data_IF_645364567530
#
_entry.id   IF_645364567530
#
_cell.length_a   1.000
_cell.length_b   1.000
_cell.length_c   1.000
_cell.angle_alpha   90.00
_cell.angle_beta   90.00
_cell.angle_gamma   90.00
#
_symmetry.space_group_name_H-M   'P 1'
#
loop_
_entity.id
_entity.type
_entity.pdbx_description
1 polymer ?
#
# COMPACT_ATOMS: atom_id res chain seq x y z
N UNK A 1 -3.57 -9.76 -1.05
CA UNK A 1 -2.15 -9.01 -1.39
C UNK A 1 -2.18 -7.65 -0.88
N UNK A 2 -1.53 -7.36 -0.35
CA UNK A 2 -1.58 -5.68 -0.55
C UNK A 2 -0.30 -5.52 -0.97
N UNK A 3 -0.50 -4.19 -2.20
CA UNK A 3 0.74 -4.13 -2.88
C UNK A 3 1.03 -2.36 -2.41
N UNK A 4 2.21 -1.94 -2.61
CA UNK A 4 2.91 -0.52 -1.94
C UNK A 4 3.24 -0.41 -3.36
N UNK A 5 3.40 0.85 -3.78
CA UNK A 5 3.86 1.82 -4.71
C UNK A 5 4.72 2.89 -4.22
N UNK A 6 6.11 2.34 -4.04
CA UNK A 6 6.91 3.02 -3.19
C UNK A 6 8.40 3.68 -3.87
N UNK A 7 8.50 4.64 -3.52
CA UNK A 7 9.99 5.22 -4.26
C UNK A 7 11.19 5.29 -3.04
N UNK A 8 12.58 5.14 -3.23
CA UNK A 8 13.81 5.29 -2.74
C UNK A 8 13.70 6.57 -1.79
N UNK A 9 13.77 6.38 -0.41
CA UNK A 9 14.55 8.04 0.07
C UNK A 9 13.07 9.04 0.64
N UNK A 10 11.94 7.65 0.48
CA UNK A 10 10.60 7.92 0.77
C UNK A 10 10.40 7.93 2.31
N UNK A 11 10.04 8.70 3.14
CA UNK A 11 10.00 9.16 4.77
C UNK A 11 8.50 8.25 4.81
N UNK A 12 7.24 8.81 4.02
CA UNK A 12 6.04 8.22 4.02
C UNK A 12 5.88 7.25 3.70
N UNK A 13 6.55 6.63 2.78
CA UNK A 13 6.75 5.33 1.67
C UNK A 13 7.14 4.61 3.35
N UNK A 14 8.26 4.76 3.86
CA UNK A 14 8.65 3.86 4.84
C UNK A 14 7.40 3.71 6.17
N UNK A 15 7.17 4.92 6.83
CA UNK A 15 5.60 4.98 7.68
C UNK A 15 4.79 4.18 6.82
N UNK A 16 4.52 3.64 5.69
CA UNK A 16 3.26 3.29 5.64
C UNK A 16 3.15 1.95 5.79
N UNK A 17 4.60 1.27 5.09
CA UNK A 17 5.52 -0.34 4.90
C UNK A 17 4.92 -0.60 6.48
N UNK A 18 5.75 0.32 7.59
CA UNK A 18 5.96 0.11 8.89
C UNK A 18 4.61 -0.04 9.23
N UNK A 19 3.50 0.46 8.84
CA UNK A 19 2.59 0.77 9.54
C UNK A 19 1.68 -1.03 9.53
N UNK A 20 1.63 -1.18 8.01
CA UNK A 20 1.23 -2.46 7.51
C UNK A 20 1.67 -3.72 7.85
N UNK A 21 3.00 -3.41 7.95
CA UNK A 21 3.84 -4.30 8.55
C UNK A 21 3.56 -4.88 10.09
N UNK A 22 2.84 -3.50 10.91
CA UNK A 22 2.81 -4.00 12.75
C UNK A 22 1.08 -4.46 12.37
N UNK A 23 0.61 -4.23 11.07
CA UNK A 23 -1.03 -4.98 11.46
C UNK A 23 -0.74 -6.27 10.15
N UNK A 24 0.26 -7.00 9.74
CA UNK A 24 0.35 -8.44 8.76
C UNK A 24 0.05 -9.21 9.52
N UNK A 25 0.38 -9.54 10.58
CA UNK A 25 0.20 -10.47 11.55
C UNK A 25 -1.24 -10.36 12.44
N UNK A 26 -1.72 -9.24 12.82
CA UNK A 26 -2.82 -9.25 13.03
C UNK A 26 -4.35 -9.40 12.08
N UNK A 27 -3.72 -9.31 11.03
CA UNK A 27 -4.75 -9.36 9.81
C UNK A 27 -4.65 -10.48 8.84
N UNK A 28 -3.35 -11.17 8.40
CA UNK A 28 -3.36 -12.38 8.22
C UNK A 28 -3.24 -11.76 6.33
N UNK A 29 -2.31 -11.19 6.00
CA UNK A 29 -2.35 -10.54 4.63
C UNK A 29 -0.89 -10.24 4.49
N UNK A 30 -0.47 -10.46 3.00
CA UNK A 30 1.01 -10.52 2.40
C UNK A 30 1.12 -9.07 1.81
N UNK A 31 2.34 -8.29 1.63
CA UNK A 31 2.90 -7.10 1.88
C UNK A 31 3.68 -7.74 0.34
N UNK A 32 3.36 -6.57 -0.73
CA UNK A 32 4.27 -6.46 -2.16
C UNK A 32 5.04 -5.10 -2.44
N UNK A 33 6.06 -4.77 -1.86
CA UNK A 33 6.59 -3.74 -2.14
C UNK A 33 7.51 -3.42 -3.47
N UNK A 34 6.82 -2.44 -4.08
CA UNK A 34 7.05 -2.13 -5.66
C UNK A 34 7.60 -0.63 -5.63
N UNK A 35 8.78 -0.49 -5.74
CA UNK A 35 9.61 0.51 -6.53
C UNK A 35 9.39 1.31 -7.89
N UNK A 36 9.28 2.21 -7.75
CA UNK A 36 8.54 3.00 -9.06
C UNK A 36 9.78 3.70 -9.71
N UNK A 37 10.64 3.48 -8.91
CA UNK A 37 11.65 4.46 -9.31
C UNK A 37 12.39 3.71 -10.69
N UNK A 38 13.20 4.58 -11.87
CA UNK A 38 13.40 4.07 -12.96
C UNK A 38 12.89 3.29 -14.07
N UNK A 39 11.18 2.91 -13.41
CA UNK A 39 9.80 2.74 -14.17
C UNK A 39 8.86 4.20 -14.77
N UNK A 40 9.21 4.46 -15.81
CA UNK A 40 9.18 5.52 -16.58
C UNK A 40 7.29 5.32 -16.27
N UNK A 41 6.34 4.25 -16.33
CA UNK A 41 5.14 3.97 -16.43
C UNK A 41 4.46 4.29 -15.16
N UNK A 42 4.90 3.67 -13.91
CA UNK A 42 4.66 3.76 -12.69
C UNK A 42 5.26 5.35 -12.30
N UNK A 43 6.31 5.28 -12.76
CA UNK A 43 6.70 7.26 -12.05
C UNK A 43 5.53 7.99 -12.89
N UNK A 44 5.09 7.91 -13.83
CA UNK A 44 3.88 9.00 -14.63
C UNK A 44 2.54 8.43 -13.43
N UNK A 45 2.08 6.83 -13.55
CA UNK A 45 0.77 7.28 -12.44
C UNK A 45 0.79 7.45 -11.11
N UNK A 46 1.83 6.94 -10.38
CA UNK A 46 2.09 7.28 -9.21
C UNK A 46 3.24 8.17 -8.70
N UNK A 47 4.23 9.00 -9.38
CA UNK A 47 4.86 9.62 -8.96
C UNK A 47 4.74 10.61 -8.01
N UNK A 48 3.80 11.32 -8.10
CA UNK A 48 3.14 12.66 -6.92
C UNK A 48 2.21 12.20 -5.77
N UNK A 49 2.66 10.81 -5.77
CA UNK A 49 1.22 10.09 -4.95
C UNK A 49 1.79 8.75 -3.51
N UNK A 50 2.95 8.81 -3.89
CA UNK A 50 3.52 7.27 -3.00
C UNK A 50 4.11 7.76 -2.03
N UNK A 51 3.35 7.08 -0.80
CA UNK A 51 3.12 5.39 -1.27
C UNK A 51 1.52 5.58 -1.95
N UNK A 52 1.34 4.99 -2.42
CA UNK A 52 -0.17 4.29 -3.09
C UNK A 52 -0.31 2.98 -2.67
N UNK A 53 -1.10 2.48 -1.90
CA UNK A 53 -1.56 1.17 -1.42
C UNK A 53 -2.95 0.50 -2.87
N UNK A 54 -2.59 -0.21 -3.19
CA UNK A 54 -3.28 -1.76 -3.25
C UNK A 54 -3.65 -2.69 -2.59
N UNK A 55 -5.36 -3.23 -2.20
CA UNK A 55 -5.69 -4.18 -1.56
C UNK A 55 -6.18 -5.21 -2.86
N UNK A 56 -5.81 -6.24 -3.37
CA UNK A 56 -6.15 -7.10 -4.32
C UNK A 56 -6.48 -6.49 -5.56
N UNK A 57 -5.36 -5.57 -5.53
CA UNK A 57 -5.04 -4.77 -7.10
C UNK A 57 -6.17 -3.86 -7.29
N UNK A 58 -6.85 -3.45 -6.63
CA UNK A 58 -7.85 -2.27 -6.04
C UNK A 58 -7.05 -1.06 -5.51
N UNK A 59 -7.34 -0.20 -5.89
CA UNK A 59 -6.56 1.38 -4.95
C UNK A 59 -7.51 1.39 -3.78
N UNK A 60 -6.69 1.58 -2.86
CA UNK A 60 -6.88 1.71 -1.50
C UNK A 60 -6.81 3.23 -0.79
N UNK A 61 -5.64 3.87 -0.92
CA UNK A 61 -5.69 4.99 -0.81
C UNK A 61 -3.91 5.48 -1.05
N UNK A 62 -3.65 6.57 -0.48
CA UNK A 62 -1.98 6.94 -1.42
C UNK A 62 -1.67 7.92 0.35
N UNK A 63 -0.38 8.53 0.26
CA UNK A 63 0.67 9.31 1.13
C UNK A 63 0.70 8.38 2.49
N UNK A 64 -0.58 8.11 3.04
CA UNK A 64 -0.40 7.70 4.24
C UNK A 64 -1.56 6.20 4.36
N UNK A 65 -1.36 5.59 5.49
CA UNK A 65 -2.06 4.40 5.66
C UNK A 65 -2.86 4.93 7.42
N UNK A 66 -4.05 4.49 6.97
CA UNK A 66 -5.16 4.71 8.39
C UNK A 66 -5.48 3.77 8.88
N UNK A 67 -4.98 2.35 10.00
CA UNK A 67 -5.02 1.67 10.24
C UNK A 67 -6.74 0.97 10.31
N UNK A 68 -7.39 1.96 10.95
CA UNK A 68 -8.96 1.92 10.90
C UNK A 68 -9.64 1.19 9.69
N UNK A 69 -9.39 2.77 8.37
CA UNK A 69 -9.78 2.36 7.13
C UNK A 69 -8.82 1.15 6.64
N UNK A 70 -8.05 1.11 6.45
CA UNK A 70 -7.43 -0.47 5.77
C UNK A 70 -8.12 -1.64 6.61
N UNK A 71 -8.33 -1.33 7.87
CA UNK A 71 -8.85 -3.01 7.84
C UNK A 71 -9.69 -3.07 7.77
N UNK A 72 -11.13 -1.97 7.67
CA UNK A 72 -12.30 -1.90 7.16
C UNK A 72 -12.44 -2.24 5.57
N UNK A 73 -11.33 -1.92 4.78
CA UNK A 73 -11.17 -2.35 3.58
C UNK A 73 -11.19 -3.68 3.30
N UNK A 74 -9.42 -4.03 4.08
CA UNK A 74 -9.26 -5.12 4.01
C UNK A 74 -10.55 -6.43 4.17
N UNK A 75 -11.56 -6.04 5.06
CA UNK A 75 -12.44 -7.15 5.50
C UNK A 75 -13.55 -6.87 4.53
N UNK A 76 -13.51 -5.82 3.69
CA UNK A 76 -14.80 -6.30 2.93
C UNK A 76 -14.13 -6.61 1.67
N UNK A 77 -12.72 -6.32 0.86
CA UNK A 77 -11.96 -7.40 -0.31
C UNK A 77 -12.59 -8.83 0.35
N UNK A 78 -12.24 -9.23 1.53
CA UNK A 78 -12.06 -10.87 1.92
C UNK A 78 -13.64 -11.28 2.02
N UNK A 79 -14.54 -10.42 2.26
CA UNK A 79 -16.21 -10.67 1.98
C UNK A 79 -16.56 -10.72 0.83
N UNK A 80 -16.12 -10.31 -0.72
CA UNK A 80 -16.00 -10.26 -1.81
C UNK A 80 -15.53 -11.49 -2.39
N UNK A 81 -15.00 -12.21 -1.78
CA UNK A 81 -14.21 -13.41 -2.21
C UNK A 81 -15.01 -15.08 -2.28
#
# INVERSE_FOLDING_TARGET
MVTVYSRHGCHLCENAVNTLESLREELEFTIDVIYIDGNPELEKLYGNEVPVIHINGEHHDFYKVDPERFRTSLEKHRRHQ
#
